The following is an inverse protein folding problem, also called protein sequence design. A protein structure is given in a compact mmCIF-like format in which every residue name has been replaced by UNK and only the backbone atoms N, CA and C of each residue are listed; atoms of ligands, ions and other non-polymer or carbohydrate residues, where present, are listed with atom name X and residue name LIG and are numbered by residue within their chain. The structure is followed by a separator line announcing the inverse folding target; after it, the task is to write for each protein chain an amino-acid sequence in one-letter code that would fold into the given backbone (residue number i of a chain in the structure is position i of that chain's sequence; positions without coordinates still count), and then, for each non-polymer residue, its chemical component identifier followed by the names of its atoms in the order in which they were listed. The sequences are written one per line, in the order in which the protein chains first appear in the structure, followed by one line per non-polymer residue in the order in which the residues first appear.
data_IF_823488519505
#
_entry.id   IF_823488519505
#
_cell.length_a   1.000
_cell.length_b   1.000
_cell.length_c   1.000
_cell.angle_alpha   90.00
_cell.angle_beta   90.00
_cell.angle_gamma   90.00
#
_symmetry.space_group_name_H-M   'P 1'
#
loop_
_entity.id
_entity.type
_entity.pdbx_description
1 polymer ?
#
# COMPACT_ATOMS: atom_id res chain seq x y z
N UNK A 1 -25.97 -2.89 13.27
CA UNK A 1 -25.36 -2.22 11.44
C UNK A 1 -23.83 -2.87 12.47
N UNK A 2 -23.30 -3.38 11.27
CA UNK A 2 -21.45 -3.96 11.76
C UNK A 2 -20.69 -2.93 11.73
N UNK A 3 -20.16 -1.73 13.04
CA UNK A 3 -19.09 -1.06 13.08
C UNK A 3 -18.02 -1.30 12.86
N UNK A 4 -17.83 -2.68 13.04
CA UNK A 4 -16.30 -3.12 13.47
C UNK A 4 -15.61 -3.86 12.28
N UNK A 5 -16.49 -4.70 11.07
CA UNK A 5 -15.95 -5.35 10.32
C UNK A 5 -15.82 -4.28 8.84
N UNK A 6 -14.89 -4.13 8.44
CA UNK A 6 -14.75 -3.81 6.95
C UNK A 6 -15.34 -4.97 5.60
N UNK A 7 -16.06 -4.42 4.76
CA UNK A 7 -16.16 -5.16 3.73
C UNK A 7 -14.88 -5.65 2.54
N UNK A 8 -15.26 -6.93 2.49
CA UNK A 8 -14.06 -7.81 1.36
C UNK A 8 -13.83 -6.24 0.82
N UNK A 9 -14.68 -5.76 0.19
CA UNK A 9 -14.88 -4.89 -1.16
C UNK A 9 -13.83 -3.71 -0.88
N UNK A 10 -13.87 -2.99 0.60
CA UNK A 10 -13.45 -1.95 1.38
C UNK A 10 -12.07 -2.32 1.70
N UNK A 11 -12.17 -3.33 2.33
CA UNK A 11 -10.55 -3.88 2.82
C UNK A 11 -9.81 -3.63 1.46
N UNK A 12 -10.09 -4.29 0.04
CA UNK A 12 -9.47 -4.13 -0.99
C UNK A 12 -8.78 -3.33 -1.25
N UNK A 13 -10.03 -1.92 -1.70
CA UNK A 13 -10.10 -0.83 -1.90
C UNK A 13 -8.96 0.11 -1.41
N UNK A 14 -8.62 -0.28 0.53
CA UNK A 14 -7.80 0.03 1.38
C UNK A 14 -6.73 -0.63 0.99
N UNK A 15 -6.34 -1.96 0.51
CA UNK A 15 -4.99 -2.26 -0.02
C UNK A 15 -4.89 -1.94 -1.15
N UNK A 16 -5.42 -1.51 -2.17
CA UNK A 16 -5.34 -0.37 -2.95
C UNK A 16 -4.15 0.55 -3.25
N UNK A 17 -5.40 1.11 -2.09
CA UNK A 17 -4.92 2.82 -1.93
C UNK A 17 -3.83 2.95 -1.15
N UNK A 18 -3.52 2.04 -0.35
CA UNK A 18 -1.86 1.67 0.93
C UNK A 18 -0.79 1.49 0.02
N UNK A 19 -1.22 0.02 -1.28
CA UNK A 19 -0.17 0.06 -2.11
C UNK A 19 0.15 1.17 -3.25
N UNK A 20 -0.66 2.29 -3.26
CA UNK A 20 -0.54 2.95 -4.73
C UNK A 20 0.13 4.07 -3.64
N UNK A 21 -0.12 4.62 -2.12
CA UNK A 21 0.90 5.26 -1.68
C UNK A 21 2.10 4.93 -0.82
N UNK A 22 2.55 3.74 -0.97
CA UNK A 22 3.75 2.74 -0.74
C UNK A 22 4.40 3.13 -2.11
N UNK A 23 3.80 2.82 -3.13
CA UNK A 23 4.83 2.71 -4.47
C UNK A 23 4.99 4.50 -4.79
N UNK A 24 4.36 5.39 -4.50
CA UNK A 24 4.62 6.74 -4.21
C UNK A 24 6.39 7.24 -3.24
N UNK A 25 5.64 6.84 -2.91
CA UNK A 25 6.91 6.55 -1.59
C UNK A 25 8.14 6.03 -1.59
N UNK A 26 8.21 5.03 -2.48
CA UNK A 26 9.32 4.56 -2.25
C UNK A 26 9.44 4.78 -4.19
N UNK A 27 9.13 5.64 -4.89
CA UNK A 27 9.32 5.74 -6.18
C UNK A 27 10.66 6.04 -6.76
N UNK A 28 11.78 6.53 -5.90
CA UNK A 28 12.62 6.87 -6.04
C UNK A 28 13.68 5.50 -6.46
N UNK A 29 13.15 4.51 -5.60
CA UNK A 29 13.97 2.65 -5.72
C UNK A 29 13.41 2.28 -6.90
N UNK A 30 12.13 2.39 -7.16
CA UNK A 30 11.92 2.34 -8.46
C UNK A 30 11.86 2.53 -9.86
N UNK A 31 12.62 4.17 -9.66
CA UNK A 31 13.20 4.60 -10.39
C UNK A 31 14.36 4.02 -10.99
N UNK A 32 15.54 3.97 -9.59
CA UNK A 32 16.60 3.21 -9.86
C UNK A 32 16.85 1.79 -10.37
N UNK A 33 15.74 0.95 -10.14
CA UNK A 33 15.36 -0.11 -10.17
C UNK A 33 14.92 -0.42 -11.75
N UNK A 34 14.31 0.71 -12.45
CA UNK A 34 13.77 0.76 -13.79
C UNK A 34 14.74 1.01 -14.59
N UNK A 35 15.87 1.96 -14.43
CA UNK A 35 17.01 2.13 -15.07
C UNK A 35 18.10 1.02 -14.74
N UNK A 36 18.60 0.13 -13.66
CA UNK A 36 18.91 -0.98 -13.74
C UNK A 36 17.98 -1.67 -14.34
N UNK A 37 16.90 -2.38 -15.21
CA UNK A 37 16.63 -3.07 -16.05
C UNK A 37 15.93 -2.79 -17.42
N UNK A 38 16.73 -1.22 -17.45
CA UNK A 38 16.35 -0.56 -18.95
C UNK A 38 17.78 -1.02 -19.77
N UNK A 39 17.21 -2.14 -20.73
CA UNK A 39 18.83 -2.96 -21.67
C UNK A 39 18.68 -3.73 -21.21
N UNK A 40 18.18 -4.58 -19.93
CA UNK A 40 18.26 -6.13 -19.34
C UNK A 40 16.72 -6.95 -19.75
N UNK A 41 16.68 -7.99 -20.30
CA UNK A 41 15.71 -8.45 -20.65
C UNK A 41 15.77 -10.14 -20.02
N UNK A 42 16.85 -10.64 -19.69
CA UNK A 42 17.15 -12.00 -19.10
C UNK A 42 18.24 -12.00 -18.02
N UNK A 43 18.91 -10.85 -17.74
CA UNK A 43 19.76 -10.74 -16.49
C UNK A 43 19.07 -9.87 -15.16
N UNK A 44 18.08 -9.53 -15.56
CA UNK A 44 17.50 -8.92 -14.56
C UNK A 44 17.14 -9.62 -12.62
N UNK A 45 16.88 -10.73 -13.28
CA UNK A 45 16.61 -11.89 -11.88
C UNK A 45 18.44 -11.33 -11.07
N UNK A 46 19.47 -11.35 -11.63
CA UNK A 46 20.73 -11.60 -10.74
C UNK A 46 21.43 -10.26 -10.59
N UNK A 47 20.90 -9.33 -11.81
CA UNK A 47 21.59 -8.06 -12.16
C UNK A 47 20.97 -7.03 -11.47
N UNK A 48 20.28 -7.18 -11.07
CA UNK A 48 19.06 -6.15 -10.46
C UNK A 48 18.57 -6.31 -9.10
N UNK A 49 18.70 -7.61 -8.64
CA UNK A 49 18.20 -8.34 -7.54
C UNK A 49 18.53 -7.34 -6.35
N UNK A 50 19.46 -6.43 -6.37
CA UNK A 50 19.62 -5.62 -5.00
C UNK A 50 19.02 -4.25 -4.98
N UNK A 51 18.54 -3.95 -6.12
CA UNK A 51 17.77 -2.58 -6.15
C UNK A 51 16.22 -3.14 -5.97
N UNK A 52 15.68 -4.51 -6.35
CA UNK A 52 14.83 -4.83 -6.69
C UNK A 52 14.76 -5.20 -4.70
N UNK A 53 15.62 -6.18 -3.84
CA UNK A 53 15.42 -5.70 -2.59
C UNK A 53 15.58 -4.59 -1.37
N UNK A 54 15.36 -3.67 -2.19
CA UNK A 54 15.36 -1.96 -1.51
C UNK A 54 13.96 -1.87 -2.24
N UNK A 55 13.58 -2.11 -2.78
CA UNK A 55 11.94 -1.60 -2.90
C UNK A 55 11.14 -2.87 -2.25
N UNK A 56 11.26 -3.75 -2.18
CA UNK A 56 11.34 -4.79 -1.53
C UNK A 56 10.64 -4.41 0.14
N UNK A 57 12.18 -4.29 0.68
CA UNK A 57 11.87 -3.36 2.20
C UNK A 57 11.80 -2.28 2.13
N UNK A 58 11.45 -1.45 1.27
CA UNK A 58 10.52 -0.30 1.24
C UNK A 58 8.95 -0.55 1.20
N UNK A 59 8.71 -0.95 0.67
CA UNK A 59 7.08 -1.69 0.73
C UNK A 59 6.78 -2.44 2.18
N UNK A 60 7.66 -3.18 2.33
CA UNK A 60 7.49 -3.97 3.67
C UNK A 60 6.98 -3.08 4.82
N UNK A 61 7.78 -1.87 4.76
CA UNK A 61 7.41 -0.54 5.99
C UNK A 61 5.59 -0.54 5.76
N UNK A 62 5.26 -0.19 4.69
CA UNK A 62 3.86 -0.16 4.00
C UNK A 62 2.94 -0.78 4.29
N UNK A 63 3.39 -2.30 4.11
CA UNK A 63 2.59 -3.58 4.07
C UNK A 63 2.62 -4.23 4.78
N UNK A 64 3.44 -4.11 6.19
CA UNK A 64 3.88 -4.43 7.54
C UNK A 64 1.91 -5.03 8.07
N UNK A 65 1.99 -5.56 9.09
CA UNK A 65 0.41 -6.29 9.68
C UNK A 65 0.32 -5.16 10.94
N UNK A 66 1.19 -4.20 11.45
CA UNK A 66 1.03 -3.18 12.26
C UNK A 66 0.52 -1.89 11.58
N UNK A 67 1.20 -1.25 10.16
CA UNK A 67 0.98 -0.39 9.34
C UNK A 67 -0.24 -0.61 8.58
N UNK A 68 -0.90 -1.74 8.42
CA UNK A 68 -2.27 -2.20 7.97
C UNK A 68 -3.22 -1.87 8.97
N UNK A 69 -3.09 -2.31 10.42
CA UNK A 69 -3.42 -1.98 11.08
C UNK A 69 -3.86 -0.99 11.63
N UNK A 70 -3.10 -0.04 11.59
CA UNK A 70 -3.43 1.28 11.73
C UNK A 70 -4.29 2.29 10.64
N UNK A 71 -3.96 1.90 9.05
CA UNK A 71 -4.86 2.26 8.24
C UNK A 71 -5.76 1.90 8.19
N UNK A 72 -6.11 0.93 8.89
CA UNK A 72 -7.47 0.12 8.79
C UNK A 72 -8.25 0.54 10.08
N UNK A 73 -7.62 1.16 10.87
CA UNK A 73 -8.10 1.98 12.08
C UNK A 73 -8.79 3.37 11.73
N UNK A 74 -7.97 3.89 10.90
CA UNK A 74 -8.04 5.12 10.26
C UNK A 74 -9.31 5.55 10.17
N UNK A 75 -9.15 4.51 8.58
CA UNK A 75 -10.58 4.52 7.96
C UNK A 75 -12.03 3.97 8.68
N UNK A 76 -11.87 3.06 9.88
CA UNK A 76 -13.04 3.03 10.30
C UNK A 76 -13.44 4.26 11.36
N UNK A 77 -12.65 4.59 11.44
CA UNK A 77 -12.84 6.05 12.32
C UNK A 77 -13.31 7.29 11.37
N UNK A 78 -12.96 7.19 9.97
CA UNK A 78 -12.80 8.19 9.12
C UNK A 78 -14.80 8.12 8.57
N UNK A 79 -15.05 6.65 8.13
CA UNK A 79 -15.99 6.32 7.93
C UNK A 79 -17.23 6.41 9.36
N UNK A 80 -16.75 6.65 10.37
CA UNK A 80 -18.10 6.19 11.39
C UNK A 80 -18.45 7.58 11.96
N UNK A 81 -17.25 8.77 11.67
CA UNK A 81 -17.71 9.83 11.30
C UNK A 81 -18.87 11.06 10.22
N UNK A 82 -18.49 10.28 9.07
CA UNK A 82 -19.15 10.00 8.26
C UNK A 82 -20.61 9.78 7.94
N UNK A 83 -20.94 8.57 8.45
CA UNK A 83 -22.08 7.69 9.16
C UNK A 83 -22.66 8.61 9.93
N UNK A 84 -22.17 9.31 10.62
CA UNK A 84 -22.76 10.11 12.08
C UNK A 84 -23.32 11.26 11.55
N UNK A 85 -22.31 12.12 10.42
CA UNK A 85 -22.80 13.45 9.90
C UNK A 85 -23.78 13.36 8.67
N UNK A 86 -24.22 12.09 8.28
CA UNK A 86 -24.95 11.86 7.06
C UNK A 86 -26.38 11.50 7.23
N UNK A 87 -26.41 11.26 8.82
CA UNK A 87 -28.11 10.97 9.20
C UNK A 87 -28.55 12.23 9.61
N UNK A 88 -29.90 11.79 8.45
CA UNK A 88 -30.75 13.00 7.93
C UNK A 88 -31.89 13.04 9.53
N UNK A 89 -31.92 13.88 10.03
CA UNK A 89 -33.08 14.26 11.42
C UNK A 89 -34.26 13.86 11.05
#
# INVERSE_FOLDING_TARGET
MSAGTLSRREEEQLLKSTKAYALKACDDLVKDFAECVEGRTLSVAWACKGKYKLIQDCMYQYTRPDSMQLVRDEYIKVRTRETAANRPT
#
